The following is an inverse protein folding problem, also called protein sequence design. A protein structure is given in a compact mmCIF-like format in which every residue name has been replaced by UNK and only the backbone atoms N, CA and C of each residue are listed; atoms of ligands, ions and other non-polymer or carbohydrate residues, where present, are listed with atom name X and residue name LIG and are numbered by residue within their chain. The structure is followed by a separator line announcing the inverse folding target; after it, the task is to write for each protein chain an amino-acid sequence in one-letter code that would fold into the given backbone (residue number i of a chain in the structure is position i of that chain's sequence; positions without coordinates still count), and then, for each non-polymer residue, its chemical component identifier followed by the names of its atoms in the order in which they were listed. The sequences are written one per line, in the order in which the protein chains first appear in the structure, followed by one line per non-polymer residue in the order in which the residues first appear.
data_IF_039935775961
#
_entry.id   IF_039935775961
#
_cell.length_a   1.000
_cell.length_b   1.000
_cell.length_c   1.000
_cell.angle_alpha   90.00
_cell.angle_beta   90.00
_cell.angle_gamma   90.00
#
_symmetry.space_group_name_H-M   'P 1'
#
loop_
_entity.id
_entity.type
_entity.pdbx_description
1 polymer ?
#
# COMPACT_ATOMS: atom_id res chain seq x y z
N UNK A 1 -12.26 6.81 23.03
CA UNK A 1 -10.37 6.71 22.95
C UNK A 1 -10.18 5.63 22.69
N UNK A 2 -9.72 5.46 21.41
CA UNK A 2 -8.83 3.84 21.18
C UNK A 2 -7.66 4.11 21.80
N UNK A 3 -7.44 2.81 22.57
CA UNK A 3 -6.23 2.21 23.31
C UNK A 3 -5.38 1.97 22.46
N UNK A 4 -4.17 3.20 22.01
CA UNK A 4 -2.86 3.18 20.78
C UNK A 4 -2.12 1.26 21.76
N UNK A 5 -2.89 0.11 21.03
CA UNK A 5 -1.52 -1.30 21.83
C UNK A 5 -0.13 -1.00 21.19
N UNK A 6 0.68 -0.67 22.11
CA UNK A 6 1.96 -0.65 21.93
C UNK A 6 2.49 -1.84 21.25
N UNK A 7 3.30 -1.36 20.28
CA UNK A 7 3.80 -2.32 19.56
C UNK A 7 4.75 -2.81 19.82
N UNK A 8 4.47 -4.93 19.20
CA UNK A 8 5.03 -5.82 19.88
C UNK A 8 6.59 -5.11 19.26
N UNK A 9 7.50 -5.35 20.47
CA UNK A 9 8.90 -4.98 19.56
C UNK A 9 9.04 -5.65 18.44
N UNK A 10 9.53 -5.22 17.13
CA UNK A 10 9.48 -6.06 15.70
C UNK A 10 10.69 -7.03 15.74
N UNK A 11 11.19 -6.97 16.60
CA UNK A 11 12.44 -8.09 16.70
C UNK A 11 11.71 -9.35 17.72
N UNK A 12 10.68 -9.29 17.91
CA UNK A 12 10.15 -10.61 18.35
C UNK A 12 8.58 -11.38 17.80
N UNK A 13 8.53 -10.74 16.10
CA UNK A 13 7.75 -10.66 15.44
C UNK A 13 8.33 -11.88 14.56
N UNK A 14 7.88 -13.41 14.58
CA UNK A 14 8.55 -14.47 12.99
C UNK A 14 8.13 -14.01 11.99
N UNK A 15 9.23 -14.11 11.01
CA UNK A 15 9.85 -13.69 9.89
C UNK A 15 8.65 -13.92 8.73
N UNK A 16 7.53 -14.56 9.10
CA UNK A 16 6.39 -15.31 7.97
C UNK A 16 5.55 -14.66 8.56
N UNK A 17 5.33 -13.83 9.95
CA UNK A 17 4.42 -12.98 10.54
C UNK A 17 4.70 -11.63 10.02
N UNK A 18 5.80 -11.17 9.72
CA UNK A 18 6.34 -9.59 9.82
C UNK A 18 6.43 -9.65 8.12
N UNK A 19 6.56 -10.64 7.74
CA UNK A 19 6.21 -11.02 6.01
C UNK A 19 5.15 -10.43 5.77
N UNK A 20 4.08 -11.73 5.94
CA UNK A 20 2.33 -11.36 6.49
C UNK A 20 2.08 -9.62 6.59
N UNK A 21 2.87 -8.81 7.58
CA UNK A 21 2.27 -7.74 7.86
C UNK A 21 2.88 -6.66 6.56
N UNK A 22 3.80 -6.61 6.32
CA UNK A 22 4.66 -6.34 5.64
C UNK A 22 3.73 -6.27 4.30
N UNK A 23 3.65 -7.17 3.47
CA UNK A 23 2.67 -7.15 2.33
C UNK A 23 1.12 -6.84 2.48
N UNK A 24 0.21 -7.17 3.46
CA UNK A 24 -0.75 -6.06 3.93
C UNK A 24 -0.47 -4.67 4.20
N UNK A 25 0.33 -4.08 4.42
CA UNK A 25 0.67 -2.49 4.71
C UNK A 25 1.09 -2.36 3.56
N UNK A 26 1.57 -2.73 2.73
CA UNK A 26 1.90 -3.01 1.03
C UNK A 26 0.77 -2.58 -0.11
N UNK A 27 -0.18 -3.88 0.36
CA UNK A 27 -1.61 -3.51 -0.17
C UNK A 27 -2.46 -1.94 0.38
N UNK A 28 -2.52 -2.21 1.68
CA UNK A 28 -3.41 -0.75 1.68
C UNK A 28 -2.60 0.48 1.47
N UNK A 29 -1.31 0.45 1.22
CA UNK A 29 -0.65 1.89 1.02
C UNK A 29 -0.88 2.19 -0.88
N UNK A 30 -0.84 0.41 -1.46
CA UNK A 30 -1.49 0.86 -3.00
C UNK A 30 -2.70 1.33 -3.05
N UNK A 31 -3.84 0.60 -2.06
CA UNK A 31 -5.23 1.10 -2.05
C UNK A 31 -5.30 2.74 -1.93
N UNK A 32 -4.57 3.12 -0.71
CA UNK A 32 -4.78 4.44 -0.66
C UNK A 32 -4.55 5.16 -1.87
N UNK A 33 -2.98 5.15 -2.13
CA UNK A 33 -2.39 5.55 -3.09
C UNK A 33 -3.40 5.70 -4.80
N UNK A 34 -4.38 4.78 -5.17
CA UNK A 34 -5.00 4.47 -5.79
C UNK A 34 -6.01 5.68 -5.39
N UNK A 35 -6.81 5.44 -4.13
CA UNK A 35 -7.85 6.37 -4.17
C UNK A 35 -7.18 7.98 -3.85
N UNK A 36 -6.38 8.35 -3.92
CA UNK A 36 -5.41 9.59 -3.79
C UNK A 36 -5.71 10.19 -5.22
N UNK A 37 -5.00 8.89 -6.08
CA UNK A 37 -4.77 9.33 -7.72
C UNK A 37 -6.18 9.87 -8.52
N UNK A 38 -7.26 9.24 -7.80
CA UNK A 38 -8.89 9.43 -8.28
C UNK A 38 -8.95 10.86 -7.96
N UNK A 39 -8.86 10.98 -6.52
CA UNK A 39 -9.57 12.52 -6.05
C UNK A 39 -8.67 13.32 -6.38
N UNK A 40 -6.87 13.11 -7.34
CA UNK A 40 -6.63 14.11 -7.72
C UNK A 40 -6.63 14.34 -9.51
N UNK A 41 -7.25 13.58 -10.30
CA UNK A 41 -7.94 13.44 -11.24
C UNK A 41 -9.19 14.65 -11.40
N UNK A 42 -10.19 14.42 -10.00
CA UNK A 42 -11.32 14.98 -10.02
C UNK A 42 -11.37 16.05 -9.54
N UNK A 43 -10.38 16.23 -9.13
CA UNK A 43 -9.96 17.76 -8.22
C UNK A 43 -9.26 18.63 -9.62
N UNK A 44 -8.29 18.27 -10.42
CA UNK A 44 -7.67 18.72 -11.58
C UNK A 44 -9.06 18.62 -12.44
N UNK A 45 -9.75 18.38 -13.05
CA UNK A 45 -10.72 18.30 -13.72
C UNK A 45 -12.04 19.26 -13.43
N UNK A 46 -12.41 19.62 -12.25
CA UNK A 46 -13.23 20.44 -11.43
C UNK A 46 -12.06 22.07 -11.27
N UNK A 47 -11.06 21.75 -12.04
CA UNK A 47 -10.19 23.31 -11.67
C UNK A 47 -10.62 23.38 -10.25
N UNK A 48 -10.34 22.37 -8.96
CA UNK A 48 -10.21 23.15 -7.73
C UNK A 48 -8.91 23.43 -7.37
N UNK A 49 -7.99 23.50 -8.54
CA UNK A 49 -6.71 24.07 -7.61
C UNK A 49 -6.78 25.72 -8.21
N UNK A 50 -7.85 25.86 -8.88
CA UNK A 50 -7.84 26.88 -9.87
C UNK A 50 -7.72 28.53 -8.17
N UNK A 51 -6.83 28.78 -8.09
CA UNK A 51 -7.16 30.39 -7.25
C UNK A 51 -5.75 30.87 -7.38
N UNK A 52 -5.86 32.37 -6.52
CA UNK A 52 -5.04 33.63 -7.13
C UNK A 52 -3.47 33.66 -7.18
N UNK A 53 -2.39 33.12 -8.37
CA UNK A 53 -1.53 33.00 -8.38
C UNK A 53 -1.02 31.10 -8.38
N UNK A 54 -2.12 30.73 -8.93
CA UNK A 54 -1.40 29.09 -8.86
C UNK A 54 -1.91 28.65 -10.26
N UNK A 55 -0.87 28.30 -11.20
CA UNK A 55 -0.99 28.16 -12.62
C UNK A 55 -1.49 26.54 -13.04
N UNK A 56 -0.97 25.63 -12.53
CA UNK A 56 -1.55 24.65 -12.51
C UNK A 56 -2.01 23.77 -11.05
N UNK A 57 -2.46 22.54 -11.29
CA UNK A 57 -2.48 21.46 -10.43
C UNK A 57 -1.43 21.10 -9.69
N UNK A 58 0.15 20.98 -10.99
CA UNK A 58 1.22 20.47 -10.23
C UNK A 58 1.94 21.77 -8.87
N UNK A 59 1.93 22.75 -9.65
CA UNK A 59 2.46 23.32 -8.87
C UNK A 59 1.37 23.59 -7.50
N UNK A 60 0.04 23.58 -7.51
CA UNK A 60 -0.68 23.34 -6.36
C UNK A 60 0.25 22.37 -5.71
N UNK A 61 -0.22 21.16 -6.18
CA UNK A 61 0.74 20.13 -5.27
C UNK A 61 2.12 20.42 -4.79
N UNK A 62 2.64 20.97 -5.95
CA UNK A 62 3.97 21.30 -4.74
C UNK A 62 3.89 22.13 -3.85
N UNK A 63 3.22 23.43 -3.95
CA UNK A 63 2.81 24.38 -2.58
C UNK A 63 2.15 23.55 -1.48
N UNK A 64 1.36 22.44 -1.72
CA UNK A 64 0.23 22.27 -0.29
C UNK A 64 0.26 20.87 0.08
N UNK A 65 1.01 19.78 -1.03
CA UNK A 65 1.56 18.67 0.01
C UNK A 65 3.31 18.56 -0.14
N UNK A 66 3.90 19.67 -0.35
CA UNK A 66 5.58 19.98 -0.42
C UNK A 66 6.23 18.54 -1.45
N UNK A 67 5.37 18.11 -2.55
CA UNK A 67 5.79 17.53 -3.57
C UNK A 67 6.68 18.34 -3.87
N UNK A 68 7.58 17.84 -5.17
CA UNK A 68 8.23 18.25 -6.37
C UNK A 68 7.64 18.06 -7.32
N UNK A 69 7.80 19.60 -7.92
CA UNK A 69 7.02 19.65 -9.77
C UNK A 69 7.07 18.66 -10.25
N UNK A 70 8.40 17.82 -10.77
CA UNK A 70 8.11 16.47 -11.85
C UNK A 70 7.41 15.37 -11.04
N UNK A 71 7.36 14.84 -9.86
CA UNK A 71 6.99 14.14 -9.14
C UNK A 71 5.41 14.53 -9.17
N UNK A 72 4.83 15.76 -9.03
CA UNK A 72 3.26 16.23 -8.98
C UNK A 72 2.70 16.04 -10.32
N UNK A 73 3.92 16.40 -11.13
CA UNK A 73 3.38 16.15 -12.62
C UNK A 73 3.32 14.64 -12.96
N UNK A 74 4.29 13.57 -12.84
CA UNK A 74 4.18 12.71 -13.30
C UNK A 74 2.81 11.78 -12.41
N UNK A 75 2.53 12.26 -11.14
CA UNK A 75 1.57 11.84 -10.37
C UNK A 75 0.28 12.48 -11.43
N UNK A 76 -0.29 13.52 -11.59
CA UNK A 76 -0.72 14.12 -12.69
C UNK A 76 -1.48 13.24 -14.09
N UNK A 77 -0.14 13.00 -14.71
CA UNK A 77 -0.03 12.00 -15.62
C UNK A 77 -0.87 10.76 -15.03
N UNK A 78 0.00 10.15 -14.02
CA UNK A 78 -0.71 8.99 -14.01
C UNK A 78 -2.41 8.68 -13.28
N UNK A 79 -3.01 9.69 -12.72
CA UNK A 79 -3.99 10.06 -12.45
C UNK A 79 -5.42 9.76 -13.30
N UNK A 80 -4.51 11.13 -14.75
CA UNK A 80 -5.35 10.79 -15.75
C UNK A 80 -5.61 9.40 -16.56
N UNK A 81 -4.59 8.97 -16.64
CA UNK A 81 -3.83 7.75 -17.23
C UNK A 81 -5.27 6.73 -16.63
N UNK A 82 -5.21 6.40 -15.60
CA UNK A 82 -6.10 5.64 -14.52
C UNK A 82 -7.61 5.86 -14.71
N UNK A 83 -7.84 7.20 -14.92
CA UNK A 83 -9.36 7.38 -14.99
C UNK A 83 -9.95 6.48 -16.24
N UNK A 84 -9.12 6.51 -17.44
CA UNK A 84 -9.43 5.35 -18.62
C UNK A 84 -9.41 3.80 -18.53
N UNK A 85 -8.22 3.10 -17.24
CA UNK A 85 -7.93 1.97 -17.10
C UNK A 85 -9.24 1.60 -16.06
N UNK A 86 -10.39 1.47 -15.70
CA UNK A 86 -11.22 0.96 -15.05
C UNK A 86 -10.91 -0.43 -14.41
N UNK A 87 -10.23 -1.45 -14.97
CA UNK A 87 -9.77 -2.65 -14.73
C UNK A 87 -8.06 -2.43 -13.60
N UNK A 88 -7.34 -2.00 -14.47
CA UNK A 88 -6.45 -1.55 -13.28
C UNK A 88 -6.94 -0.69 -11.91
N UNK A 89 -7.92 -0.27 -11.59
CA UNK A 89 -8.72 0.65 -10.64
C UNK A 89 -9.21 -0.99 -9.36
N UNK A 90 -9.42 -1.60 -10.10
CA UNK A 90 -10.50 -2.86 -9.81
C UNK A 90 -8.98 -3.79 -9.17
N UNK A 91 -8.41 -3.55 -9.64
CA UNK A 91 -6.86 -5.00 -9.22
C UNK A 91 -6.19 -4.36 -8.10
N UNK A 92 -6.19 -2.65 -8.09
CA UNK A 92 -5.09 -1.74 -7.45
C UNK A 92 -5.96 -1.56 -5.96
N UNK A 93 -7.38 -1.81 -6.37
CA UNK A 93 -8.37 -1.76 -4.92
C UNK A 93 -8.37 -3.07 -4.24
N UNK A 94 -8.76 -4.38 -5.04
CA UNK A 94 -8.37 -5.73 -4.43
C UNK A 94 -7.75 -5.64 -3.77
N UNK A 95 -6.41 -5.30 -3.48
CA UNK A 95 -4.90 -5.47 -3.08
C UNK A 95 -4.23 -6.43 -4.12
N UNK A 96 -4.99 -6.88 -4.88
CA UNK A 96 -4.74 -8.41 -5.67
C UNK A 96 -3.34 -8.17 -6.28
N UNK A 97 -2.46 -6.64 -6.85
CA UNK A 97 -1.78 -6.63 -7.34
C UNK A 97 -0.18 -6.33 -5.63
N UNK A 98 -0.38 -7.63 -5.29
CA UNK A 98 0.97 -8.28 -4.68
C UNK A 98 1.91 -9.21 -5.38
N UNK A 99 2.86 -8.43 -5.64
CA UNK A 99 4.05 -9.42 -6.96
C UNK A 99 4.39 -10.73 -6.36
N UNK A 100 3.52 -11.08 -4.62
CA UNK A 100 3.90 -12.34 -4.42
C UNK A 100 3.19 -13.34 -3.91
N UNK A 101 1.79 -13.79 -5.02
CA UNK A 101 1.13 -14.75 -5.01
C UNK A 101 1.77 -16.35 -5.29
N UNK A 102 3.05 -16.22 -3.79
CA UNK A 102 3.38 -17.76 -3.39
C UNK A 102 2.68 -17.96 -2.07
N UNK A 103 2.12 -19.34 -2.51
CA UNK A 103 1.18 -19.97 -1.29
C UNK A 103 1.59 -20.06 0.00
N UNK A 104 0.52 -20.41 0.94
CA UNK A 104 0.81 -20.66 2.56
C UNK A 104 1.55 -21.83 2.52
N UNK A 105 2.99 -22.61 2.86
CA UNK A 105 3.13 -22.99 3.48
C UNK A 105 2.56 -23.63 4.63
N UNK A 106 2.42 -25.02 4.66
CA UNK A 106 1.41 -25.56 5.77
C UNK A 106 2.79 -26.08 6.74
N UNK A 107 2.47 -25.16 8.19
CA UNK A 107 3.46 -25.03 9.35
C UNK A 107 3.41 -26.44 10.06
N UNK A 108 5.14 -26.73 9.81
CA UNK A 108 5.19 -28.07 10.10
C UNK A 108 5.40 -28.54 11.73
N UNK A 109 4.31 -29.31 12.12
CA UNK A 109 3.56 -29.57 13.33
C UNK A 109 5.07 -30.16 14.49
N UNK A 110 5.48 -29.12 15.46
CA UNK A 110 6.60 -29.48 16.43
C UNK A 110 6.23 -30.25 16.90
N UNK A 111 7.28 -31.78 17.03
CA UNK A 111 7.65 -32.53 18.12
C UNK A 111 7.12 -34.17 17.92
N UNK A 112 7.92 -35.04 17.51
CA UNK A 112 7.78 -36.53 18.12
C UNK A 112 9.38 -37.09 17.84
N UNK A 113 10.41 -36.93 18.26
CA UNK A 113 11.97 -37.55 18.60
C UNK A 113 11.17 -38.25 19.90
N UNK A 114 10.78 -39.88 19.75
CA UNK A 114 10.38 -40.33 20.77
C UNK A 114 12.03 -41.32 20.84
N UNK A 115 13.07 -41.00 21.24
CA UNK A 115 14.25 -41.68 21.38
C UNK A 115 13.98 -41.93 22.99
N UNK A 116 13.12 -43.27 23.05
CA UNK A 116 13.16 -44.01 24.25
C UNK A 116 12.73 -45.48 23.48
N UNK A 117 13.86 -46.24 23.73
CA UNK A 117 13.78 -47.32 23.52
C UNK A 117 15.17 -48.25 23.68
N UNK A 118 15.27 -48.23 25.01
CA UNK A 118 16.50 -49.11 25.48
C UNK A 118 15.68 -50.96 25.69
N UNK A 119 16.14 -51.49 24.51
CA UNK A 119 16.22 -53.11 25.19
C UNK A 119 16.44 -53.55 24.05
N UNK A 120 18.15 -54.68 24.14
CA UNK A 120 17.90 -55.76 25.01
C UNK A 120 19.47 -56.44 24.47
#
# INVERSE_FOLDING_TARGET
MSIISLPTPLQAIPLDDLESELLGLAGHIAAAECRFLQLLAEFDQRNGWAGDGIRSCAHWLSWRAGMNLRTATERLRVAHALRNLPRIREAFAAGQLSYSKTAPTPKRPPGRWSSAGRRR
#
